data_IF_989173630690
#
_entry.id   IF_989173630690
#
_cell.length_a   1.000
_cell.length_b   1.000
_cell.length_c   1.000
_cell.angle_alpha   90.00
_cell.angle_beta   90.00
_cell.angle_gamma   90.00
#
_symmetry.space_group_name_H-M   'P 1'
#
loop_
_entity.id
_entity.type
_entity.pdbx_description
1 polymer ?
#
# COMPACT_ATOMS: atom_id res chain seq x y z
N UNK A 1 10.83 -40.33 -5.50
CA UNK A 1 10.35 -40.66 -6.85
C UNK A 1 10.90 -39.05 -7.36
N UNK A 2 12.33 -39.10 -8.15
CA UNK A 2 12.58 -38.30 -8.87
C UNK A 2 11.70 -37.74 -9.71
N UNK A 3 11.45 -36.44 -9.74
CA UNK A 3 10.44 -36.03 -10.79
C UNK A 3 10.90 -35.84 -11.99
N UNK A 4 10.98 -36.21 -13.15
CA UNK A 4 11.28 -36.11 -14.76
C UNK A 4 11.84 -34.69 -15.03
N UNK A 5 13.35 -34.13 -14.77
CA UNK A 5 13.76 -33.00 -15.59
C UNK A 5 13.27 -32.64 -16.79
N UNK A 6 12.52 -31.51 -17.22
CA UNK A 6 12.73 -31.37 -18.96
C UNK A 6 11.59 -32.13 -19.78
N UNK A 7 10.23 -31.89 -19.65
CA UNK A 7 9.45 -31.08 -20.28
C UNK A 7 9.68 -29.81 -20.46
N UNK A 8 9.62 -29.03 -21.10
CA UNK A 8 9.79 -27.80 -21.63
C UNK A 8 8.00 -27.50 -20.72
N UNK A 9 8.25 -26.17 -20.18
CA UNK A 9 7.08 -25.45 -19.56
C UNK A 9 6.32 -24.99 -20.94
N UNK A 10 4.82 -25.06 -20.55
CA UNK A 10 3.59 -24.57 -21.52
C UNK A 10 4.10 -22.69 -21.85
N UNK A 11 4.17 -22.70 -23.24
CA UNK A 11 4.27 -21.16 -23.91
C UNK A 11 3.66 -20.50 -23.03
N UNK A 12 2.29 -20.70 -23.07
CA UNK A 12 1.02 -19.69 -21.82
C UNK A 12 1.42 -19.81 -20.78
N UNK A 13 2.20 -20.67 -19.89
CA UNK A 13 2.62 -20.95 -18.66
C UNK A 13 3.83 -19.74 -18.36
N UNK A 14 4.79 -19.81 -19.14
CA UNK A 14 5.93 -18.86 -19.10
C UNK A 14 5.46 -17.62 -19.47
N UNK A 15 4.28 -17.44 -20.27
CA UNK A 15 3.36 -15.88 -20.60
C UNK A 15 2.87 -15.48 -19.24
N UNK A 16 2.24 -16.24 -18.64
CA UNK A 16 1.52 -16.03 -17.69
C UNK A 16 2.30 -15.62 -16.54
N UNK A 17 3.99 -15.99 -16.15
CA UNK A 17 5.01 -15.76 -15.30
C UNK A 17 5.77 -14.55 -15.77
N UNK A 18 5.50 -14.07 -16.74
CA UNK A 18 6.15 -12.85 -17.25
C UNK A 18 5.41 -11.68 -16.96
N UNK A 19 3.77 -12.09 -17.02
CA UNK A 19 2.93 -10.79 -16.51
C UNK A 19 2.84 -11.38 -14.68
N UNK A 20 3.62 -11.87 -13.88
CA UNK A 20 3.24 -12.04 -12.22
C UNK A 20 2.38 -12.89 -12.37
N UNK A 21 2.04 -13.76 -12.76
CA UNK A 21 1.07 -14.93 -12.81
C UNK A 21 1.11 -16.27 -12.50
N UNK A 22 0.85 -16.41 -11.24
CA UNK A 22 1.24 -17.61 -10.99
C UNK A 22 0.24 -19.16 -11.63
N UNK A 23 0.79 -19.88 -12.74
CA UNK A 23 0.03 -21.37 -13.49
C UNK A 23 0.16 -22.34 -12.46
N UNK A 24 0.56 -22.37 -11.66
CA UNK A 24 1.02 -23.59 -10.79
C UNK A 24 0.87 -23.13 -9.64
N UNK A 25 -0.09 -23.48 -8.78
CA UNK A 25 0.55 -23.16 -7.32
C UNK A 25 -0.07 -24.32 -6.12
N UNK A 26 0.48 -24.45 -4.87
CA UNK A 26 0.04 -25.45 -3.85
C UNK A 26 -1.28 -24.92 -3.36
N UNK A 27 -2.15 -26.10 -3.26
CA UNK A 27 -3.93 -25.76 -2.36
C UNK A 27 -3.54 -26.22 -0.78
N UNK A 28 -4.64 -25.62 -0.49
CA UNK A 28 -4.30 -25.98 1.07
C UNK A 28 -3.89 -26.99 1.54
N UNK A 29 -3.60 -28.29 1.20
CA UNK A 29 -3.22 -29.17 1.62
C UNK A 29 -1.86 -29.72 1.05
N UNK A 30 -1.46 -28.77 0.44
CA UNK A 30 0.27 -29.31 -0.22
C UNK A 30 0.07 -29.48 -1.27
N UNK A 31 -1.20 -29.81 -2.06
CA UNK A 31 -0.80 -30.27 -3.21
C UNK A 31 -0.75 -29.42 -4.71
N UNK A 32 0.41 -30.17 -5.57
CA UNK A 32 0.31 -28.95 -6.87
C UNK A 32 -0.88 -28.75 -7.33
N UNK A 33 -1.10 -27.57 -7.98
CA UNK A 33 -2.66 -27.78 -8.97
C UNK A 33 -2.15 -26.48 -10.08
N UNK A 34 -2.78 -27.53 -10.83
CA UNK A 34 -2.42 -26.60 -12.29
C UNK A 34 -3.48 -25.92 -12.69
N UNK A 35 -3.65 -24.18 -12.61
CA UNK A 35 -4.14 -23.00 -13.38
C UNK A 35 -5.05 -23.87 -14.82
N UNK A 36 -6.28 -23.79 -15.09
CA UNK A 36 -6.98 -24.06 -16.36
C UNK A 36 -6.84 -22.97 -17.21
N UNK A 37 -6.19 -23.20 -18.51
CA UNK A 37 -5.83 -22.29 -19.59
C UNK A 37 -6.67 -21.52 -19.92
N UNK A 38 -7.81 -21.60 -20.22
CA UNK A 38 -9.56 -20.56 -20.13
C UNK A 38 -8.95 -19.69 -18.30
N UNK A 39 -8.43 -20.07 -17.72
CA UNK A 39 -8.26 -19.09 -16.33
C UNK A 39 -7.46 -18.32 -16.37
N UNK A 40 -5.98 -18.58 -17.13
CA UNK A 40 -5.17 -17.70 -17.38
C UNK A 40 -5.30 -17.06 -18.40
N UNK A 41 -6.07 -17.70 -19.72
CA UNK A 41 -6.48 -16.54 -20.80
C UNK A 41 -6.78 -14.70 -20.15
N UNK A 42 -8.31 -15.79 -19.31
CA UNK A 42 -9.15 -14.59 -18.57
C UNK A 42 -8.32 -13.43 -17.66
N UNK A 43 -7.31 -14.38 -16.96
CA UNK A 43 -6.71 -13.07 -16.31
C UNK A 43 -5.80 -12.50 -17.66
N UNK A 44 -5.03 -12.84 -18.05
CA UNK A 44 -4.12 -12.48 -19.29
C UNK A 44 -4.94 -11.06 -19.78
N UNK A 45 -5.78 -11.49 -20.32
CA UNK A 45 -6.85 -10.49 -21.17
C UNK A 45 -6.81 -9.58 -20.08
N UNK A 46 -7.26 -9.46 -19.07
CA UNK A 46 -7.76 -8.35 -17.87
C UNK A 46 -6.10 -7.32 -17.77
N UNK A 47 -5.09 -8.42 -17.82
CA UNK A 47 -4.05 -7.38 -17.91
C UNK A 47 -3.64 -6.73 -19.85
N UNK A 48 -4.40 -6.64 -20.10
CA UNK A 48 -4.63 -6.33 -21.23
C UNK A 48 -3.58 -7.32 -22.31
N UNK A 49 -2.81 -8.25 -22.33
CA UNK A 49 -2.66 -9.57 -23.11
C UNK A 49 -3.76 -10.55 -23.63
N UNK A 50 -4.17 -9.90 -24.75
CA UNK A 50 -5.26 -11.25 -25.18
C UNK A 50 -4.61 -12.05 -26.42
N UNK A 51 -4.07 -13.52 -25.89
CA UNK A 51 -3.69 -14.03 -26.75
C UNK A 51 -4.80 -15.43 -27.14
N UNK A 52 -5.92 -14.96 -26.74
CA UNK A 52 -6.75 -15.79 -27.37
C UNK A 52 -7.53 -15.66 -28.97
N UNK A 53 -7.45 -17.30 -28.97
CA UNK A 53 -7.83 -17.58 -30.87
C UNK A 53 -9.56 -16.95 -30.69
N UNK A 54 -9.97 -16.41 -32.06
CA UNK A 54 -11.14 -16.10 -32.37
C UNK A 54 -12.41 -17.52 -32.31
N UNK A 55 -12.88 -17.44 -31.00
CA UNK A 55 -13.78 -18.62 -30.71
C UNK A 55 -14.84 -18.46 -30.96
N UNK A 56 -15.69 -19.50 -31.24
CA UNK A 56 -17.32 -19.41 -31.73
C UNK A 56 -18.05 -19.16 -30.22
N UNK A 57 -17.60 -19.00 -29.26
CA UNK A 57 -18.30 -18.95 -27.77
C UNK A 57 -17.46 -18.09 -27.57
N UNK A 58 -17.46 -17.03 -26.64
CA UNK A 58 -16.74 -16.41 -25.83
C UNK A 58 -16.24 -16.91 -24.25
N UNK A 59 -17.12 -17.77 -24.00
CA UNK A 59 -16.86 -18.16 -22.63
C UNK A 59 -15.74 -19.16 -22.21
N UNK A 60 -15.75 -19.57 -23.64
CA UNK A 60 -14.52 -20.72 -24.01
C UNK A 60 -13.41 -20.38 -24.67
N UNK A 61 -12.56 -19.43 -24.72
CA UNK A 61 -11.74 -18.69 -25.04
C UNK A 61 -10.46 -19.95 -25.63
N UNK A 62 -9.83 -19.79 -27.00
CA UNK A 62 -8.37 -20.86 -27.23
C UNK A 62 -7.65 -20.21 -26.95
N UNK A 63 -6.22 -20.94 -26.67
CA UNK A 63 -5.06 -20.39 -26.73
C UNK A 63 -4.81 -20.41 -28.31
N UNK A 64 -4.17 -19.38 -28.53
CA UNK A 64 -3.84 -18.81 -30.09
C UNK A 64 -2.01 -18.84 -29.36
N UNK A 65 -1.42 -19.90 -30.38
CA UNK A 65 -0.08 -19.97 -30.21
C UNK A 65 1.23 -18.78 -30.37
N UNK A 66 0.84 -18.41 -31.78
CA UNK A 66 1.54 -17.36 -32.50
C UNK A 66 1.40 -16.11 -31.65
N UNK A 67 0.08 -15.68 -30.93
CA UNK A 67 0.21 -14.75 -30.34
C UNK A 67 -0.03 -14.81 -29.18
N UNK A 68 0.69 -15.80 -28.65
CA UNK A 68 1.31 -16.64 -27.44
C UNK A 68 3.03 -16.14 -27.09
N UNK A 69 3.43 -16.84 -28.28
CA UNK A 69 4.72 -16.16 -28.69
C UNK A 69 5.17 -14.83 -29.03
N UNK A 70 4.16 -14.33 -29.91
CA UNK A 70 4.93 -12.97 -29.80
C UNK A 70 4.73 -12.14 -28.20
N UNK A 71 3.72 -12.51 -27.91
CA UNK A 71 3.47 -11.53 -26.48
C UNK A 71 4.50 -12.05 -24.70
N UNK A 72 5.24 -13.07 -25.50
CA UNK A 72 6.55 -14.01 -24.70
C UNK A 72 7.54 -12.52 -25.06
N UNK A 73 7.66 -12.82 -26.58
CA UNK A 73 9.49 -12.24 -27.15
C UNK A 73 8.63 -10.50 -26.11
N UNK A 74 7.49 -9.58 -26.90
CA UNK A 74 6.83 -8.30 -26.54
C UNK A 74 7.11 -8.05 -24.83
N UNK A 75 6.76 -8.90 -23.86
CA UNK A 75 7.16 -9.01 -22.37
C UNK A 75 8.62 -8.91 -22.26
N UNK A 76 9.38 -9.80 -22.32
CA UNK A 76 11.18 -10.15 -22.51
C UNK A 76 11.34 -8.68 -23.15
N UNK A 77 10.83 -8.07 -23.99
CA UNK A 77 11.42 -6.99 -24.97
C UNK A 77 11.11 -5.78 -23.68
N UNK A 78 9.99 -5.58 -23.17
CA UNK A 78 9.25 -4.47 -22.12
C UNK A 78 10.58 -4.78 -21.22
N UNK A 79 11.04 -5.84 -20.65
CA UNK A 79 12.13 -5.89 -19.50
C UNK A 79 13.18 -5.54 -19.83
N UNK A 80 13.83 -5.28 -21.23
CA UNK A 80 15.10 -5.02 -21.68
C UNK A 80 15.05 -3.67 -22.09
N UNK A 81 13.93 -2.53 -22.25
CA UNK A 81 13.53 -1.92 -22.29
C UNK A 81 13.57 -0.52 -21.29
N UNK A 82 13.32 -1.41 -19.94
CA UNK A 82 13.20 -0.62 -18.81
C UNK A 82 14.46 -0.63 -18.16
N UNK A 83 14.99 0.61 -17.97
CA UNK A 83 16.11 1.04 -17.50
C UNK A 83 16.61 0.03 -15.94
N UNK A 84 15.76 -0.03 -14.94
CA UNK A 84 15.58 -0.35 -14.02
C UNK A 84 14.14 -0.57 -13.52
N UNK A 85 14.17 -2.16 -12.67
CA UNK A 85 13.00 -2.35 -11.71
C UNK A 85 12.56 -1.44 -10.89
N UNK A 86 10.75 -0.93 -11.27
CA UNK A 86 10.31 -0.03 -9.96
C UNK A 86 10.39 -0.12 -8.55
N UNK A 87 10.87 -1.52 -7.92
CA UNK A 87 11.40 -2.11 -6.79
C UNK A 87 12.34 -2.85 -6.73
N UNK A 88 13.30 -2.63 -5.81
CA UNK A 88 14.67 -3.64 -5.61
C UNK A 88 14.35 -3.69 -4.25
N UNK A 89 14.70 -5.02 -3.73
CA UNK A 89 14.46 -5.72 -2.70
C UNK A 89 16.20 -6.49 -2.03
N UNK A 90 16.70 -5.77 -0.99
CA UNK A 90 18.06 -6.35 -0.64
C UNK A 90 17.64 -6.42 0.85
N UNK A 91 18.71 -7.46 1.54
CA UNK A 91 18.96 -7.81 2.77
C UNK A 91 19.99 -7.05 3.88
N UNK A 92 19.35 -6.39 4.82
CA UNK A 92 20.92 -5.40 5.44
C UNK A 92 22.05 -6.44 6.09
N UNK A 93 23.03 -6.15 5.66
CA UNK A 93 24.41 -7.19 6.15
C UNK A 93 24.75 -8.10 4.70
N UNK A 94 23.69 -7.81 3.45
CA UNK A 94 24.29 -8.45 2.58
C UNK A 94 24.64 -7.84 1.18
N UNK A 95 25.46 -8.23 0.36
CA UNK A 95 26.04 -7.35 -0.84
C UNK A 95 24.67 -7.49 -2.02
N UNK A 96 24.05 -7.08 -2.21
CA UNK A 96 23.88 -7.16 -3.23
C UNK A 96 23.68 -6.69 -4.81
N UNK A 97 23.08 -7.17 -6.17
CA UNK A 97 23.66 -6.87 -7.39
C UNK A 97 21.93 -6.51 -8.00
N UNK A 98 21.92 -5.42 -8.34
CA UNK A 98 20.87 -4.74 -9.20
C UNK A 98 21.05 -4.60 -10.35
N UNK A 99 20.41 -5.73 -11.33
CA UNK A 99 20.20 -5.53 -12.85
C UNK A 99 19.42 -4.02 -13.26
N UNK A 100 20.57 -3.47 -14.62
CA UNK A 100 19.70 -2.40 -15.40
C UNK A 100 20.04 -2.77 -16.65
N UNK A 101 19.16 -1.97 -17.33
CA UNK A 101 19.44 -2.20 -18.76
C UNK A 101 19.49 -1.12 -19.37
N UNK A 102 20.53 -0.68 -20.73
CA UNK A 102 20.87 0.58 -21.41
C UNK A 102 21.01 0.40 -22.71
N UNK A 103 21.10 1.20 -23.76
CA UNK A 103 21.44 1.09 -24.87
C UNK A 103 23.44 1.01 -24.70
N UNK A 104 23.78 -0.25 -25.96
CA UNK A 104 25.19 0.08 -25.78
C UNK A 104 26.20 1.02 -26.08
N UNK A 105 25.77 1.77 -26.85
CA UNK A 105 26.46 3.19 -26.79
C UNK A 105 26.37 4.27 -25.72
N UNK A 106 25.61 3.99 -24.40
CA UNK A 106 25.48 4.19 -23.35
C UNK A 106 25.87 4.19 -22.07
N UNK A 107 26.31 2.54 -22.21
CA UNK A 107 27.16 1.92 -21.24
C UNK A 107 28.10 2.70 -20.34
N UNK A 108 29.18 3.47 -21.10
CA UNK A 108 30.05 4.17 -20.54
C UNK A 108 29.56 5.47 -19.62
N UNK A 109 28.54 5.96 -19.96
CA UNK A 109 27.45 7.25 -19.58
C UNK A 109 27.19 6.84 -18.17
N UNK A 110 26.74 5.62 -17.73
CA UNK A 110 25.78 5.25 -16.73
C UNK A 110 26.81 5.96 -15.22
N UNK A 111 25.62 6.48 -14.11
CA UNK A 111 26.09 6.52 -12.87
C UNK A 111 24.76 6.14 -12.06
N UNK A 112 25.27 5.19 -10.79
CA UNK A 112 24.54 5.55 -9.92
C UNK A 112 24.73 5.95 -8.68
N UNK A 113 23.35 6.54 -8.06
CA UNK A 113 23.42 7.04 -6.47
C UNK A 113 22.30 6.90 -5.82
N UNK A 114 22.59 6.46 -4.50
CA UNK A 114 22.14 5.83 -3.74
C UNK A 114 21.26 6.61 -2.57
N UNK A 115 19.91 7.10 -2.24
CA UNK A 115 19.51 8.27 -1.08
C UNK A 115 18.86 7.44 0.05
N UNK A 116 19.86 7.64 0.85
CA UNK A 116 19.20 6.72 2.33
C UNK A 116 17.75 7.62 2.86
N UNK A 117 16.87 6.80 3.62
CA UNK A 117 15.99 7.07 4.06
C UNK A 117 16.39 8.35 5.02
N UNK A 118 15.44 9.34 5.65
CA UNK A 118 15.91 10.67 5.69
C UNK A 118 17.06 11.57 5.89
N UNK A 119 17.66 10.86 4.60
CA UNK A 119 18.94 11.69 4.44
C UNK A 119 18.58 12.76 3.40
N UNK A 120 20.00 13.21 3.23
CA UNK A 120 19.64 14.49 1.92
C UNK A 120 20.48 14.01 0.93
N UNK A 121 21.91 13.53 1.56
CA UNK A 121 23.26 13.15 0.95
C UNK A 121 22.85 11.83 0.45
N UNK A 122 23.14 12.08 -1.19
CA UNK A 122 23.14 10.75 -2.12
C UNK A 122 24.44 10.01 -2.33
N UNK A 123 24.44 8.85 -2.25
CA UNK A 123 25.89 8.03 -2.22
C UNK A 123 25.99 7.46 -3.65
N UNK A 124 26.87 7.62 -4.17
CA UNK A 124 27.47 6.66 -5.60
C UNK A 124 27.87 5.42 -5.30
N UNK A 125 27.31 4.72 -6.34
CA UNK A 125 27.45 3.45 -6.06
C UNK A 125 27.62 2.97 -7.79
N UNK A 126 28.68 1.62 -7.09
CA UNK A 126 29.67 1.02 -8.19
C UNK A 126 28.91 0.44 -9.38
N UNK A 127 29.28 0.58 -10.68
CA UNK A 127 27.87 0.49 -12.05
C UNK A 127 29.46 -0.77 -12.58
N UNK A 128 28.92 -1.50 -12.65
CA UNK A 128 30.00 -2.83 -14.03
C UNK A 128 29.31 -3.85 -14.83
N UNK A 129 30.08 -4.01 -15.42
CA UNK A 129 29.39 -5.26 -16.42
C UNK A 129 28.56 -6.68 -15.76
N UNK A 130 27.18 -7.39 -15.50
CA UNK A 130 26.55 -7.78 -15.36
C UNK A 130 27.16 -9.21 -15.50
N UNK A 131 27.76 -9.49 -14.32
CA UNK A 131 28.26 -11.09 -14.10
C UNK A 131 27.26 -12.30 -13.80
N UNK A 132 27.11 -13.35 -14.53
CA UNK A 132 26.48 -13.76 -14.37
C UNK A 132 26.50 -14.55 -12.78
N UNK A 133 26.12 -14.20 -11.56
CA UNK A 133 26.33 -14.87 -10.43
C UNK A 133 25.47 -15.52 -9.83
N UNK A 134 25.17 -16.34 -9.60
CA UNK A 134 24.19 -17.35 -8.98
C UNK A 134 24.00 -16.92 -7.43
N UNK A 135 22.48 -16.68 -7.56
CA UNK A 135 22.07 -15.92 -6.15
C UNK A 135 22.31 -16.16 -5.05
N UNK A 136 22.82 -15.63 -4.17
CA UNK A 136 23.22 -15.92 -2.77
C UNK A 136 22.45 -15.74 -1.47
N UNK A 137 21.35 -16.34 -2.24
CA UNK A 137 19.73 -16.75 -1.20
C UNK A 137 18.94 -17.77 -1.80
N UNK A 138 17.98 -18.33 -0.56
CA UNK A 138 16.75 -18.75 -1.03
C UNK A 138 16.18 -18.08 -1.93
N UNK A 139 16.03 -18.85 -3.07
CA UNK A 139 14.91 -17.59 -4.00
C UNK A 139 13.30 -17.41 -3.23
N UNK A 140 12.63 -15.97 -3.10
CA UNK A 140 11.87 -15.94 -2.90
C UNK A 140 10.77 -16.73 -4.19
N UNK A 141 9.77 -17.24 -3.41
CA UNK A 141 8.66 -17.69 -4.53
C UNK A 141 8.01 -16.24 -5.81
N UNK A 142 8.76 -15.19 -5.48
CA UNK A 142 8.14 -14.03 -6.10
C UNK A 142 9.09 -13.46 -7.12
N UNK A 143 10.23 -14.06 -7.20
CA UNK A 143 11.49 -14.13 -8.77
C UNK A 143 11.12 -15.24 -9.71
N UNK A 144 10.12 -15.62 -10.68
CA UNK A 144 9.84 -16.48 -11.67
C UNK A 144 10.51 -15.64 -12.70
N UNK A 145 11.42 -14.53 -12.93
CA UNK A 145 11.91 -14.00 -14.24
C UNK A 145 13.43 -14.29 -14.54
N UNK A 146 13.85 -14.46 -13.15
CA UNK A 146 15.38 -14.22 -13.37
C UNK A 146 16.32 -15.07 -13.74
N UNK A 147 15.89 -16.65 -14.24
CA UNK A 147 15.92 -17.73 -13.99
C UNK A 147 16.62 -18.45 -15.36
N UNK A 148 16.39 -17.82 -16.58
CA UNK A 148 16.84 -18.20 -17.48
C UNK A 148 17.47 -17.19 -18.79
N UNK A 149 17.49 -16.10 -17.94
CA UNK A 149 18.84 -15.22 -19.10
C UNK A 149 20.07 -15.22 -18.96
N UNK A 150 20.54 -16.25 -19.01
CA UNK A 150 22.42 -15.48 -19.03
C UNK A 150 22.36 -14.75 -20.39
N UNK A 151 21.86 -13.90 -21.06
CA UNK A 151 21.68 -13.13 -21.88
C UNK A 151 22.45 -11.67 -21.12
N UNK A 152 23.94 -11.20 -21.70
CA UNK A 152 24.64 -9.90 -21.07
C UNK A 152 24.04 -8.68 -22.25
N UNK A 153 23.39 -9.26 -23.59
CA UNK A 153 23.07 -8.18 -24.26
C UNK A 153 21.47 -8.80 -25.12
N UNK A 154 20.83 -7.93 -25.95
CA UNK A 154 19.95 -8.26 -26.63
C UNK A 154 19.63 -6.93 -27.19
N UNK A 155 18.94 -6.89 -28.67
CA UNK A 155 18.45 -6.02 -29.54
C UNK A 155 17.47 -6.33 -29.53
N UNK A 156 16.53 -4.60 -29.23
CA UNK A 156 15.24 -4.40 -29.22
C UNK A 156 14.72 -3.31 -30.00
N UNK A 157 14.18 -3.05 -30.98
CA UNK A 157 13.77 -2.32 -31.78
C UNK A 157 15.02 -1.35 -32.29
N UNK A 158 15.77 -2.28 -33.11
CA UNK A 158 17.03 -2.32 -33.67
C UNK A 158 17.87 -1.55 -32.92
N UNK A 159 18.03 -1.73 -31.56
CA UNK A 159 18.99 -1.32 -30.66
C UNK A 159 19.30 -2.32 -29.66
N UNK A 160 21.00 -2.32 -30.03
CA UNK A 160 21.78 -3.15 -28.96
C UNK A 160 21.61 -2.67 -27.43
N UNK A 161 21.30 -3.72 -26.70
CA UNK A 161 21.07 -2.94 -24.89
C UNK A 161 21.87 -4.18 -24.32
N UNK A 162 22.54 -3.80 -23.24
CA UNK A 162 23.34 -4.06 -22.68
C UNK A 162 22.31 -4.27 -21.07
N UNK A 163 22.84 -5.12 -20.53
CA UNK A 163 22.80 -5.82 -18.65
C UNK A 163 24.12 -5.14 -17.99
N UNK A 164 23.54 -4.35 -16.84
CA UNK A 164 24.92 -3.95 -16.04
C UNK A 164 24.13 -4.34 -14.82
N UNK A 165 25.91 -4.07 -14.06
CA UNK A 165 24.67 -4.49 -12.66
C UNK A 165 25.50 -3.23 -11.79
N UNK A 166 24.50 -3.13 -11.04
CA UNK A 166 24.88 -1.70 -9.71
C UNK A 166 25.07 -2.52 -8.43
N UNK A 167 25.86 -2.13 -7.61
CA UNK A 167 26.49 -2.86 -6.32
C UNK A 167 25.82 -2.27 -5.40
N UNK A 168 24.94 -2.68 -4.72
CA UNK A 168 24.43 -2.35 -3.36
C UNK A 168 25.25 -2.93 -2.38
N UNK A 169 26.03 -2.10 -1.31
CA UNK A 169 27.02 -2.47 -0.59
C UNK A 169 25.87 -3.03 0.71
N UNK A 170 26.40 -3.90 1.35
CA UNK A 170 26.29 -4.79 2.72
C UNK A 170 26.03 -3.55 3.41
N UNK A 171 26.85 -2.41 3.69
CA UNK A 171 26.57 -1.02 4.95
C UNK A 171 24.89 -0.84 4.79
N UNK A 172 24.46 -0.82 3.75
CA UNK A 172 22.71 0.19 3.75
C UNK A 172 21.91 -0.82 5.36
N UNK A 173 21.06 0.61 5.65
CA UNK A 173 20.66 0.33 6.69
C UNK A 173 18.80 -0.15 6.05
N UNK A 174 18.61 -0.66 7.67
CA UNK A 174 16.75 -1.26 7.06
C UNK A 174 16.38 -0.05 6.93
N UNK A 175 15.46 -0.05 5.37
CA UNK A 175 14.53 1.24 5.33
C UNK A 175 14.16 1.10 4.05
N UNK A 176 13.36 2.43 3.86
CA UNK A 176 12.86 2.19 2.28
C UNK A 176 13.43 3.55 1.70
N UNK A 177 14.55 3.22 0.63
CA UNK A 177 15.67 4.31 0.06
C UNK A 177 15.51 4.50 -1.35
N UNK A 178 15.85 4.97 -2.25
CA UNK A 178 15.63 5.83 -3.75
C UNK A 178 17.23 5.28 -4.17
N UNK A 179 17.18 4.14 -5.31
CA UNK A 179 18.20 4.19 -6.31
C UNK A 179 17.97 4.59 -7.08
N UNK A 180 19.03 5.91 -7.92
CA UNK A 180 18.95 6.48 -8.75
C UNK A 180 19.69 5.87 -9.95
N UNK A 181 19.20 5.89 -11.41
CA UNK A 181 20.38 5.46 -12.22
C UNK A 181 20.25 7.00 -13.21
N UNK A 182 21.61 7.50 -13.74
CA UNK A 182 21.80 8.36 -14.38
C UNK A 182 22.55 7.96 -15.65
N UNK A 183 21.95 8.27 -16.99
CA UNK A 183 22.83 8.60 -18.07
C UNK A 183 22.76 9.43 -18.55
N UNK A 184 24.08 9.86 -18.87
CA UNK A 184 24.61 11.12 -19.74
C UNK A 184 25.09 11.73 -20.32
N UNK A 185 25.45 11.18 -21.74
CA UNK A 185 26.21 10.67 -22.75
C UNK A 185 26.25 12.50 -23.40
N UNK A 186 27.49 12.68 -23.70
CA UNK A 186 28.00 14.02 -24.51
C UNK A 186 27.13 14.22 -25.68
N UNK A 187 26.41 15.70 -24.91
CA UNK A 187 25.81 16.29 -26.25
C UNK A 187 24.45 15.65 -26.09
N UNK A 188 24.01 14.75 -25.33
CA UNK A 188 22.42 14.83 -24.84
C UNK A 188 21.74 15.07 -23.28
N UNK A 189 20.56 14.88 -23.09
CA UNK A 189 19.99 15.59 -22.19
C UNK A 189 20.33 14.44 -21.42
N UNK A 190 20.47 14.78 -20.19
CA UNK A 190 20.51 13.67 -18.72
C UNK A 190 19.24 12.83 -18.72
N UNK A 191 18.97 11.45 -18.60
CA UNK A 191 18.03 10.60 -18.74
C UNK A 191 18.31 9.69 -16.94
N UNK A 192 17.27 9.59 -16.42
CA UNK A 192 17.44 9.41 -14.74
C UNK A 192 15.98 8.46 -14.78
N UNK A 193 16.22 7.86 -14.05
CA UNK A 193 15.40 6.18 -13.47
C UNK A 193 15.52 6.07 -11.80
N UNK A 194 14.50 6.10 -11.50
CA UNK A 194 13.92 5.81 -10.04
C UNK A 194 14.11 4.37 -9.55
N UNK A 195 14.00 3.39 -8.92
CA UNK A 195 14.08 2.88 -8.18
C UNK A 195 13.92 2.71 -6.49
N UNK A 196 12.31 2.11 -6.22
CA UNK A 196 12.72 1.74 -4.26
C UNK A 196 13.52 0.76 -4.10
N UNK A 197 14.56 1.31 -2.76
CA UNK A 197 15.29 -0.02 -2.36
C UNK A 197 14.13 -0.16 -1.11
N UNK A 198 14.40 -1.34 -0.91
CA UNK A 198 13.84 -1.89 0.29
C UNK A 198 15.05 -2.84 0.78
N UNK A 199 15.37 -2.05 1.78
CA UNK A 199 16.17 -2.88 2.44
C UNK A 199 15.37 -3.56 3.85
N UNK A 200 15.85 -4.60 3.71
CA UNK A 200 15.36 -5.46 5.09
C UNK A 200 16.38 -5.87 6.03
N UNK A 201 15.68 -6.20 7.18
CA UNK A 201 16.41 -6.72 8.16
C UNK A 201 16.59 -8.05 7.72
N UNK A 202 17.69 -9.12 8.25
CA UNK A 202 17.80 -10.04 7.58
C UNK A 202 16.96 -11.34 8.84
N UNK A 203 16.23 -10.96 9.80
CA UNK A 203 15.24 -11.55 10.63
C UNK A 203 14.15 -10.24 11.20
N UNK A 204 12.70 -10.72 11.28
CA UNK A 204 12.32 -9.82 11.64
C UNK A 204 12.43 -9.40 13.27
N UNK A 205 12.23 -8.83 13.79
CA UNK A 205 12.59 -8.33 14.88
C UNK A 205 10.80 -9.04 15.47
N UNK A 206 11.23 -10.22 17.11
CA UNK A 206 9.81 -10.49 17.51
C UNK A 206 10.04 -10.03 18.90
N UNK A 207 8.66 -9.63 19.78
CA UNK A 207 8.25 -9.41 21.02
C UNK A 207 9.12 -9.56 22.03
N UNK A 208 10.17 -10.58 21.75
CA UNK A 208 11.32 -11.07 22.87
C UNK A 208 12.05 -10.06 22.60
N UNK A 209 12.33 -9.17 21.84
CA UNK A 209 13.50 -7.80 21.51
C UNK A 209 12.85 -6.92 22.63
N UNK A 210 11.76 -6.78 23.00
CA UNK A 210 10.97 -5.41 23.59
C UNK A 210 10.00 -6.17 24.95
N UNK A 211 10.52 -7.31 25.24
CA UNK A 211 9.91 -7.54 26.17
C UNK A 211 10.69 -8.37 26.45
N UNK A 212 10.64 -8.47 28.03
CA UNK A 212 11.86 -9.58 29.48
C UNK A 212 10.70 -10.91 29.69
N UNK A 213 9.58 -10.54 29.23
CA UNK A 213 8.61 -11.61 30.11
C UNK A 213 7.43 -12.36 29.19
N UNK A 214 6.83 -12.77 28.93
CA UNK A 214 5.66 -13.65 28.02
C UNK A 214 4.90 -12.32 27.52
N UNK A 215 4.69 -11.28 26.55
CA UNK A 215 3.60 -10.74 26.62
C UNK A 215 2.08 -10.78 26.07
N UNK A 216 1.21 -10.33 26.78
CA UNK A 216 -0.01 -10.80 26.56
C UNK A 216 -0.97 -9.19 26.03
N UNK A 217 -2.30 -9.15 25.28
CA UNK A 217 -2.74 -7.92 25.03
C UNK A 217 -4.55 -8.59 24.71
N UNK A 218 -4.91 -7.24 24.16
CA UNK A 218 -6.53 -7.08 23.85
C UNK A 218 -6.58 -7.05 22.16
N UNK A 219 -7.30 -7.77 21.62
CA UNK A 219 -7.71 -7.55 20.23
C UNK A 219 -9.23 -7.68 20.08
N UNK A 220 -9.57 -5.88 19.22
CA UNK A 220 -10.85 -5.48 19.45
C UNK A 220 -11.42 -5.41 17.99
N UNK A 221 -12.81 -5.31 17.30
CA UNK A 221 -13.15 -4.62 16.74
C UNK A 221 -13.44 -3.12 16.95
N UNK A 222 -12.73 -2.22 16.20
CA UNK A 222 -12.89 -0.67 16.55
C UNK A 222 -14.16 -0.89 16.98
N UNK A 223 -14.96 -0.87 15.55
CA UNK A 223 -15.78 -0.38 15.10
C UNK A 223 -17.15 -0.64 16.43
N UNK A 224 -17.11 -2.07 16.84
CA UNK A 224 -17.99 -2.48 18.37
C UNK A 224 -17.44 -2.06 19.57
N UNK A 225 -16.64 -1.43 20.12
CA UNK A 225 -15.85 -0.61 21.55
C UNK A 225 -16.24 0.65 20.93
N UNK A 226 -17.52 0.29 21.77
CA UNK A 226 -18.19 1.94 22.11
C UNK A 226 -18.51 2.41 23.94
N UNK A 227 -18.29 3.49 23.93
CA UNK A 227 -18.30 4.60 25.13
C UNK A 227 -19.51 5.58 25.50
N UNK A 228 -19.68 5.69 26.27
CA UNK A 228 -20.84 6.89 27.00
C UNK A 228 -19.91 7.92 27.70
N UNK A 229 -19.96 8.77 27.87
CA UNK A 229 -19.88 9.88 29.35
C UNK A 229 -20.92 10.04 29.87
N UNK A 230 -20.52 10.76 31.42
CA UNK A 230 -21.77 10.77 32.40
C UNK A 230 -23.07 11.66 31.69
N UNK A 231 -22.70 12.00 30.33
CA UNK A 231 -23.23 13.42 29.37
C UNK A 231 -24.17 12.25 28.30
N UNK A 232 -23.66 11.65 27.94
CA UNK A 232 -24.46 10.89 27.21
C UNK A 232 -23.28 11.42 25.74
N UNK A 233 -22.47 11.88 26.01
CA UNK A 233 -21.86 12.33 24.41
C UNK A 233 -20.67 11.30 23.97
N UNK A 234 -20.90 10.14 24.18
CA UNK A 234 -19.69 8.93 23.66
C UNK A 234 -19.84 8.92 22.20
N UNK A 235 -20.01 7.38 21.70
CA UNK A 235 -19.88 7.38 20.54
C UNK A 235 -20.47 7.74 19.54
N UNK A 236 -20.48 7.66 18.23
CA UNK A 236 -21.92 7.97 17.39
C UNK A 236 -22.60 6.21 16.66
N UNK A 237 -22.77 5.82 17.55
CA UNK A 237 -23.20 4.21 17.09
C UNK A 237 -22.38 3.36 16.60
N UNK A 238 -21.32 3.31 16.05
CA UNK A 238 -19.94 2.73 16.23
C UNK A 238 -18.53 3.00 16.88
N UNK A 239 -17.64 2.21 17.45
CA UNK A 239 -16.36 2.60 17.78
C UNK A 239 -15.49 3.82 17.24
N UNK A 240 -14.85 4.39 17.81
CA UNK A 240 -13.94 5.12 17.02
C UNK A 240 -12.49 5.53 18.00
N UNK A 241 -11.75 6.35 17.25
CA UNK A 241 -10.35 6.56 17.61
C UNK A 241 -10.58 6.98 19.16
N UNK A 242 -11.05 7.70 19.85
CA UNK A 242 -11.45 8.26 21.28
C UNK A 242 -11.76 6.58 22.24
N UNK A 243 -12.47 5.78 21.74
CA UNK A 243 -13.02 4.84 22.30
C UNK A 243 -11.38 3.92 22.16
N UNK A 244 -10.65 3.84 21.11
CA UNK A 244 -9.61 3.24 21.14
C UNK A 244 -8.40 3.42 22.10
N UNK A 245 -8.34 4.56 22.45
CA UNK A 245 -7.94 5.53 23.57
C UNK A 245 -7.69 4.76 24.56
N UNK A 246 -9.10 4.84 24.74
CA UNK A 246 -9.61 4.21 26.23
C UNK A 246 -9.64 2.59 26.62
N UNK A 247 -9.66 2.15 25.66
CA UNK A 247 -9.99 0.84 25.88
C UNK A 247 -8.34 0.12 25.86
N UNK A 248 -7.74 1.25 25.58
CA UNK A 248 -6.12 0.83 25.54
C UNK A 248 -6.01 1.30 26.77
N UNK A 249 -5.89 2.14 27.62
CA UNK A 249 -5.51 2.74 28.74
C UNK A 249 -5.88 1.97 29.77
N UNK A 250 -7.85 1.32 29.95
CA UNK A 250 -7.91 0.79 30.34
C UNK A 250 -7.23 -1.26 31.14
N UNK A 251 -7.16 -1.21 29.40
CA UNK A 251 -6.19 -2.45 28.92
C UNK A 251 -4.83 -2.46 29.71
N UNK A 252 -4.30 -1.48 29.50
CA UNK A 252 -3.17 -1.41 30.07
C UNK A 252 -3.10 -1.19 31.80
N UNK A 253 -3.72 -0.56 32.54
CA UNK A 253 -4.18 -0.35 33.82
C UNK A 253 -4.28 -2.33 34.18
N UNK A 254 -4.74 -3.27 33.46
CA UNK A 254 -4.14 -4.78 33.91
C UNK A 254 -3.46 -5.31 33.68
N UNK A 255 -2.70 -4.98 32.68
CA UNK A 255 -1.29 -4.86 32.82
C UNK A 255 -0.92 -5.98 31.45
N UNK A 256 -1.77 -5.50 30.01
CA UNK A 256 -1.77 -5.84 28.68
C UNK A 256 -0.80 -4.90 28.43
N UNK A 257 -0.15 -5.57 27.08
CA UNK A 257 1.46 -4.65 26.50
C UNK A 257 0.91 -4.34 25.27
N UNK A 258 -0.31 -4.48 24.46
CA UNK A 258 -0.78 -3.75 23.19
C UNK A 258 -2.12 -4.12 23.32
N UNK A 259 -2.69 -3.63 22.37
CA UNK A 259 -3.97 -3.37 21.51
C UNK A 259 -3.95 -3.68 20.07
N UNK A 260 -4.60 -4.53 19.63
CA UNK A 260 -4.75 -5.03 18.02
C UNK A 260 -5.93 -4.78 17.80
N UNK A 261 -6.00 -4.16 16.99
CA UNK A 261 -7.40 -3.45 16.14
C UNK A 261 -7.98 -3.91 15.00
N UNK A 262 -9.18 -4.08 14.30
CA UNK A 262 -9.00 -4.09 12.96
C UNK A 262 -8.40 -3.20 11.86
N UNK A 263 -8.09 -3.41 10.69
CA UNK A 263 -7.63 -2.31 9.76
C UNK A 263 -8.01 -1.14 9.94
N UNK A 264 -7.48 0.39 9.96
CA UNK A 264 -8.52 1.35 10.26
C UNK A 264 -8.28 1.53 8.99
N UNK A 265 -8.06 1.67 7.61
CA UNK A 265 -8.01 1.69 6.25
C UNK A 265 -9.15 2.58 5.24
N UNK A 266 -8.80 3.52 4.86
CA UNK A 266 -9.67 4.34 4.18
C UNK A 266 -10.66 3.27 3.24
N UNK A 267 -12.24 3.87 3.49
CA UNK A 267 -13.49 3.53 3.01
C UNK A 267 -13.80 4.95 1.78
N UNK A 268 -14.67 4.18 0.95
CA UNK A 268 -15.38 4.52 -0.28
C UNK A 268 -16.16 5.57 0.45
N UNK A 269 -15.68 7.32 0.61
CA UNK A 269 -16.47 8.47 1.13
C UNK A 269 -17.44 8.92 0.21
N UNK A 270 -17.76 8.07 -0.84
CA UNK A 270 -19.40 8.30 -1.42
C UNK A 270 -19.79 7.13 -2.64
N UNK A 271 -21.20 6.71 -2.42
CA UNK A 271 -21.84 5.64 -2.15
C UNK A 271 -22.76 6.46 -3.64
N UNK A 272 -22.70 5.47 -4.63
CA UNK A 272 -24.16 6.19 -5.81
C UNK A 272 -25.39 5.94 -4.78
N UNK A 273 -26.81 6.67 -4.91
CA UNK A 273 -27.72 7.05 -4.59
C UNK A 273 -28.28 4.65 -4.65
N UNK A 274 -28.73 4.31 -3.26
CA UNK A 274 -29.43 3.21 -3.47
C UNK A 274 -28.34 1.76 -3.31
N UNK A 275 -27.13 2.15 -2.99
CA UNK A 275 -25.69 1.44 -2.97
C UNK A 275 -25.33 1.29 -1.44
N UNK A 276 -25.79 0.23 -0.83
CA UNK A 276 -25.52 -0.26 0.82
C UNK A 276 -23.52 0.31 1.22
N UNK A 277 -23.34 0.72 2.17
CA UNK A 277 -21.95 1.24 2.60
C UNK A 277 -21.59 -0.13 2.54
N UNK A 278 -19.96 -0.59 2.37
CA UNK A 278 -18.92 -1.67 2.00
C UNK A 278 -18.74 -2.05 3.94
N UNK A 279 -19.72 -3.18 4.50
CA UNK A 279 -19.31 -3.26 6.07
C UNK A 279 -17.97 -3.88 6.52
N UNK A 280 -17.44 -4.31 5.79
CA UNK A 280 -15.89 -4.60 5.87
C UNK A 280 -14.62 -4.06 5.92
N UNK A 281 -14.26 -4.02 7.19
CA UNK A 281 -12.87 -2.82 7.12
C UNK A 281 -11.57 -3.72 6.27
N UNK A 282 -11.88 -4.70 6.06
CA UNK A 282 -10.88 -5.86 5.17
C UNK A 282 -11.03 -5.46 3.87
N UNK A 283 -11.93 -4.23 3.58
CA UNK A 283 -11.93 -3.96 1.87
C UNK A 283 -11.94 -2.97 1.59
N UNK A 284 -11.20 -2.23 2.20
CA UNK A 284 -10.47 -0.82 1.88
C UNK A 284 -10.58 -0.49 0.42
N UNK A 285 -10.81 0.90 0.12
CA UNK A 285 -10.49 1.63 -1.48
C UNK A 285 -8.24 2.13 -1.14
N UNK A 286 -8.25 1.63 -0.41
CA UNK A 286 -6.38 2.60 0.02
C UNK A 286 -6.08 1.68 1.63
N UNK A 287 -5.04 1.12 1.60
CA UNK A 287 -4.66 0.88 2.76
C UNK A 287 -3.35 2.20 3.08
N UNK A 288 -3.32 2.94 2.54
CA UNK A 288 -2.33 4.10 2.86
C UNK A 288 -2.95 5.41 3.70
N UNK A 289 -4.06 5.11 3.47
CA UNK A 289 -4.95 6.78 4.05
C UNK A 289 -5.99 5.74 5.13
N UNK A 290 -6.43 6.79 5.90
CA UNK A 290 -7.69 6.47 7.03
C UNK A 290 -8.64 6.26 6.94
N UNK A 291 -9.55 5.77 7.69
CA UNK A 291 -10.93 5.74 7.89
C UNK A 291 -11.32 7.11 8.46
N UNK A 292 -11.99 7.49 7.68
CA UNK A 292 -12.39 9.08 8.67
C UNK A 292 -13.73 9.13 9.26
N UNK A 293 -14.43 7.94 9.01
CA UNK A 293 -15.32 7.71 10.10
C UNK A 293 -15.15 6.95 11.71
N UNK A 294 -13.62 7.03 12.02
CA UNK A 294 -13.50 7.12 13.21
C UNK A 294 -13.03 7.71 13.95
N UNK A 295 -13.04 9.39 13.24
CA UNK A 295 -12.80 10.73 13.76
C UNK A 295 -13.94 10.65 14.93
N UNK A 296 -13.24 10.98 16.38
CA UNK A 296 -14.33 11.76 16.87
C UNK A 296 -14.35 13.11 16.81
N UNK A 297 -16.05 13.42 16.18
CA UNK A 297 -16.03 14.55 15.79
C UNK A 297 -15.94 15.71 17.63
N UNK A 298 -16.41 15.68 18.07
CA UNK A 298 -16.06 16.76 19.03
C UNK A 298 -14.74 16.74 19.86
N UNK A 299 -13.82 16.26 19.66
CA UNK A 299 -12.22 16.38 20.14
C UNK A 299 -11.48 16.73 18.74
N UNK A 300 -12.35 17.16 17.69
CA UNK A 300 -11.50 18.28 17.04
C UNK A 300 -11.56 19.65 17.43
N UNK A 301 -10.19 19.80 17.85
CA UNK A 301 -10.40 21.78 18.45
C UNK A 301 -11.07 22.79 17.92
N UNK A 302 -11.49 22.71 16.36
CA UNK A 302 -12.28 23.11 15.65
C UNK A 302 -13.55 23.37 16.10
N UNK A 303 -13.64 22.06 16.57
CA UNK A 303 -15.73 22.00 17.09
C UNK A 303 -16.15 22.85 18.22
N UNK A 304 -15.29 23.07 19.01
CA UNK A 304 -15.75 24.71 19.95
C UNK A 304 -15.93 25.89 19.28
N UNK A 305 -15.50 25.68 18.37
CA UNK A 305 -15.81 27.17 17.53
C UNK A 305 -17.19 27.43 16.29
N UNK A 306 -17.72 26.10 16.62
CA UNK A 306 -18.96 25.67 16.44
C UNK A 306 -19.83 26.70 17.35
N UNK A 307 -20.94 27.66 16.70
CA UNK A 307 -21.94 28.24 17.53
C UNK A 307 -22.66 27.16 18.58
N UNK A 308 -23.52 27.34 19.63
CA UNK A 308 -23.43 26.24 20.90
C UNK A 308 -25.16 25.43 20.44
N UNK A 309 -25.49 25.81 19.89
CA UNK A 309 -26.95 25.41 18.90
C UNK A 309 -26.50 24.34 17.76
N UNK A 310 -25.49 24.24 17.28
CA UNK A 310 -24.76 23.15 16.14
C UNK A 310 -24.41 22.75 17.06
N UNK A 311 -23.48 22.73 18.23
CA UNK A 311 -22.89 21.49 19.27
C UNK A 311 -24.13 20.97 19.57
N UNK A 312 -24.78 21.39 20.46
CA UNK A 312 -26.27 20.89 20.97
C UNK A 312 -26.91 19.57 19.74
N UNK A 313 -26.67 20.00 18.61
CA UNK A 313 -27.27 19.68 17.59
C UNK A 313 -26.80 18.55 17.07
N UNK A 314 -25.57 18.19 17.17
CA UNK A 314 -24.34 17.13 16.94
C UNK A 314 -24.33 15.81 17.54
N UNK A 315 -24.46 16.77 19.17
CA UNK A 315 -24.55 16.43 20.39
C UNK A 315 -25.84 15.44 20.39
N UNK A 316 -26.90 15.70 20.02
CA UNK A 316 -28.30 14.64 19.58
C UNK A 316 -28.15 13.99 18.98
N UNK A 317 -27.61 14.26 17.51
CA UNK A 317 -27.30 13.52 16.64
C UNK A 317 -26.39 11.99 16.85
N UNK A 318 -25.22 12.56 17.77
CA UNK A 318 -24.60 11.41 18.34
C UNK A 318 -25.61 10.30 19.12
N UNK A 319 -26.35 10.85 19.87
CA UNK A 319 -27.11 10.36 21.31
C UNK A 319 -28.11 9.63 20.27
N UNK A 320 -28.90 9.76 19.39
CA UNK A 320 -29.93 9.29 18.56
C UNK A 320 -29.15 8.36 17.92
N UNK A 321 -27.86 8.05 17.41
CA UNK A 321 -27.10 7.07 16.88
C UNK A 321 -27.16 5.86 17.50
N UNK A 322 -26.61 6.72 18.77
CA UNK A 322 -25.87 4.99 19.60
C UNK A 322 -26.89 4.38 20.61
N UNK A 323 -28.65 5.15 21.00
CA UNK A 323 -29.63 4.82 21.22
C UNK A 323 -30.24 3.68 20.07
N UNK A 324 -29.67 3.84 18.30
CA UNK A 324 -30.14 2.73 17.09
C UNK A 324 -29.08 1.66 17.83
N UNK A 325 -28.12 1.83 18.18
CA UNK A 325 -27.19 0.51 18.21
C UNK A 325 -27.95 -0.20 19.33
N UNK A 326 -27.88 0.67 20.50
CA UNK A 326 -28.44 -0.05 21.42
C UNK A 326 -29.63 -0.47 21.67
N UNK A 327 -30.81 0.04 21.26
CA UNK A 327 -32.09 -0.78 20.20
C UNK A 327 -31.78 -2.14 19.72
N UNK A 328 -31.30 -2.15 18.86
CA UNK A 328 -31.03 -3.26 17.53
C UNK A 328 -29.88 -4.05 17.74
N UNK A 329 -28.47 -3.63 18.16
CA UNK A 329 -27.69 -4.56 18.85
C UNK A 329 -26.83 -4.88 17.28
N UNK A 330 -27.22 -3.28 16.18
CA UNK A 330 -26.42 -3.39 15.00
C UNK A 330 -26.08 -1.94 14.74
N UNK A 331 -24.45 -1.73 13.97
CA UNK A 331 -24.20 -0.73 13.46
C UNK A 331 -25.20 -0.34 12.65
N UNK A 332 -26.00 0.86 12.30
CA UNK A 332 -26.45 1.66 10.97
C UNK A 332 -25.17 2.19 10.35
N UNK A 333 -24.72 1.66 9.58
CA UNK A 333 -23.96 2.92 8.87
C UNK A 333 -24.27 3.67 7.89
N UNK A 334 -25.80 3.10 7.27
CA UNK A 334 -26.64 3.86 6.50
C UNK A 334 -26.96 5.34 7.10
N UNK A 335 -26.86 5.30 8.54
CA UNK A 335 -27.26 6.67 8.93
C UNK A 335 -25.97 7.08 10.10
N UNK A 336 -24.79 6.40 10.01
CA UNK A 336 -23.85 7.09 10.94
C UNK A 336 -22.88 7.60 9.99
N UNK A 337 -22.69 6.96 8.50
CA UNK A 337 -21.37 7.87 7.81
C UNK A 337 -22.09 9.03 7.02
N UNK A 338 -23.29 9.32 6.75
CA UNK A 338 -23.49 10.68 6.19
C UNK A 338 -23.65 11.86 7.14
N UNK A 339 -23.81 11.40 8.54
CA UNK A 339 -23.98 12.04 9.81
C UNK A 339 -22.28 12.44 10.36
N UNK A 340 -21.59 11.82 9.93
CA UNK A 340 -20.52 11.92 10.24
C UNK A 340 -20.08 12.70 8.91
N UNK A 341 -19.76 12.51 8.00
CA UNK A 341 -19.28 13.80 7.03
C UNK A 341 -20.25 14.76 6.51
N UNK A 342 -21.25 15.15 7.54
CA UNK A 342 -21.92 16.42 7.26
C UNK A 342 -21.02 17.03 8.89
N UNK A 343 -20.95 16.20 9.58
CA UNK A 343 -20.49 16.93 10.78
C UNK A 343 -18.91 17.03 10.75
N UNK A 344 -18.47 16.61 10.33
CA UNK A 344 -16.90 17.36 9.89
C UNK A 344 -17.07 17.98 8.91
N UNK A 345 -18.03 18.27 7.98
CA UNK A 345 -18.10 19.76 7.02
C UNK A 345 -18.72 20.92 8.19
N UNK A 346 -19.56 20.35 8.59
CA UNK A 346 -19.46 22.02 9.10
C UNK A 346 -18.77 22.13 10.49
N UNK A 347 -17.28 21.38 11.11
CA UNK A 347 -16.38 21.67 11.58
C UNK A 347 -15.60 22.02 11.02
N UNK A 348 -15.37 21.76 9.81
CA UNK A 348 -14.32 22.41 8.97
C UNK A 348 -14.52 23.63 7.87
N UNK A 349 -15.83 24.40 8.13
CA UNK A 349 -16.71 25.13 7.92
C UNK A 349 -15.95 26.49 9.29
N UNK A 350 -15.52 26.19 10.13
CA UNK A 350 -15.52 27.13 10.92
C UNK A 350 -14.04 28.00 10.40
N UNK A 351 -12.91 27.20 9.70
CA UNK A 351 -11.65 27.39 9.60
C UNK A 351 -10.85 27.40 10.74
N UNK A 352 -9.72 27.37 10.57
CA UNK A 352 -8.21 27.16 11.50
C UNK A 352 -8.05 28.45 11.62
N UNK A 353 -7.09 27.74 12.92
CA UNK A 353 -6.21 29.25 13.29
C UNK A 353 -4.73 29.46 12.81
N UNK A 354 -4.02 30.25 12.65
CA UNK A 354 -3.18 30.44 12.00
C UNK A 354 -1.45 28.98 12.39
N UNK A 355 -1.72 28.63 13.39
CA UNK A 355 -0.78 27.48 14.09
C UNK A 355 -1.59 26.33 13.73
N UNK A 356 -2.85 25.49 13.53
CA UNK A 356 -3.28 24.59 13.19
C UNK A 356 -3.13 24.35 11.40
N UNK A 357 -3.42 26.06 10.76
CA UNK A 357 -3.21 25.94 9.70
C UNK A 357 -1.49 25.81 9.00
N UNK A 358 -0.68 26.25 10.01
CA UNK A 358 0.69 26.10 9.68
C UNK A 358 0.89 24.12 9.67
N UNK A 359 0.64 23.64 10.88
CA UNK A 359 0.70 22.08 11.16
C UNK A 359 0.03 21.69 10.07
N UNK A 360 -1.24 22.12 9.55
CA UNK A 360 -2.28 21.41 8.41
C UNK A 360 -1.26 21.38 7.17
N UNK A 361 -0.66 22.06 6.88
CA UNK A 361 0.59 22.25 5.62
C UNK A 361 1.80 21.35 5.54
N UNK A 362 2.06 21.44 6.97
CA UNK A 362 3.38 21.09 7.17
C UNK A 362 2.96 19.16 6.81
N UNK A 363 1.77 18.75 7.72
CA UNK A 363 1.22 17.35 6.85
C UNK A 363 1.12 16.86 5.78
N UNK A 364 0.51 17.86 5.27
CA UNK A 364 0.12 18.11 3.58
C UNK A 364 1.63 17.94 2.61
N UNK A 365 2.87 18.68 2.69
CA UNK A 365 4.03 18.54 2.65
C UNK A 365 4.55 17.03 3.00
N UNK A 366 4.03 16.28 4.22
CA UNK A 366 5.18 15.51 4.76
C UNK A 366 4.55 13.86 3.85
N UNK A 367 3.20 14.30 3.80
CA UNK A 367 2.41 13.16 2.84
C UNK A 367 2.98 12.88 1.15
N UNK A 368 3.28 14.08 0.73
CA UNK A 368 3.50 14.58 -0.61
C UNK A 368 2.06 14.45 -1.64
N UNK A 369 2.86 14.04 -2.83
CA UNK A 369 1.30 13.99 -3.73
C UNK A 369 0.43 12.74 -3.62
N UNK A 370 0.70 11.81 -3.01
CA UNK A 370 -0.41 10.66 -3.20
C UNK A 370 -1.25 10.81 -2.23
N UNK A 371 -1.19 11.96 -1.05
CA UNK A 371 -2.57 12.36 -0.85
C UNK A 371 -3.15 13.51 -0.98
N UNK A 372 -2.49 14.28 -1.97
CA UNK A 372 -3.18 15.08 -3.68
C UNK A 372 -4.17 14.46 -4.32
N UNK A 373 -3.50 12.89 -4.56
CA UNK A 373 -4.17 12.15 -5.31
C UNK A 373 -5.52 11.75 -4.84
N UNK A 374 -5.21 10.73 -3.80
CA UNK A 374 -6.51 10.52 -2.81
C UNK A 374 -7.64 11.31 -2.68
N UNK A 375 -7.22 12.93 -2.34
CA UNK A 375 -8.10 13.59 -2.14
C UNK A 375 -8.82 14.08 -3.24
N UNK A 376 -8.48 14.52 -4.12
CA UNK A 376 -8.80 14.64 -5.32
C UNK A 376 -10.09 13.31 -5.51
N UNK A 377 -9.49 12.13 -5.88
CA UNK A 377 -10.20 10.87 -5.68
C UNK A 377 -11.23 11.21 -5.32
N UNK A 378 -11.27 11.09 -3.90
CA UNK A 378 -12.66 11.54 -3.11
C UNK A 378 -13.51 12.54 -3.19
N UNK A 379 -12.73 13.62 -3.68
CA UNK A 379 -13.96 14.97 -4.01
C UNK A 379 -14.54 14.47 -5.65
N UNK A 380 -14.49 13.96 -6.22
CA UNK A 380 -14.78 13.42 -7.28
C UNK A 380 -16.08 12.40 -7.14
N UNK A 381 -16.14 11.68 -5.79
CA UNK A 381 -17.03 10.71 -5.54
C UNK A 381 -18.30 11.41 -5.74
N UNK A 382 -19.85 10.36 -5.97
CA UNK A 382 -21.15 10.97 -5.83
C UNK A 382 -21.33 11.00 -4.08
N UNK A 383 -21.99 12.21 -3.66
CA UNK A 383 -21.96 13.11 -2.71
C UNK A 383 -20.99 13.47 -2.09
N UNK A 384 -19.58 13.32 -2.35
CA UNK A 384 -18.47 13.92 -1.88
C UNK A 384 -18.39 15.37 -1.39
N UNK A 385 -17.90 15.83 -0.32
CA UNK A 385 -17.96 17.21 0.25
C UNK A 385 -16.86 18.13 0.11
N UNK A 386 -16.68 19.04 0.54
CA UNK A 386 -16.58 20.29 -0.46
C UNK A 386 -15.11 20.39 -0.74
N UNK A 387 -14.46 19.81 -1.48
CA UNK A 387 -13.55 19.21 -2.60
C UNK A 387 -12.13 19.14 -1.94
N UNK A 388 -10.88 18.70 -2.64
CA UNK A 388 -9.99 18.02 -2.34
C UNK A 388 -9.21 18.46 -0.68
N UNK A 389 -9.41 19.78 -0.55
CA UNK A 389 -8.78 20.60 0.70
C UNK A 389 -9.46 19.62 1.82
N UNK A 390 -10.71 19.51 1.82
CA UNK A 390 -11.74 19.14 2.86
C UNK A 390 -11.00 17.55 3.25
N UNK A 391 -10.90 16.51 2.40
CA UNK A 391 -10.71 15.73 2.36
C UNK A 391 -8.97 15.25 2.99
N UNK A 392 -8.43 16.44 2.42
CA UNK A 392 -6.87 16.26 3.15
C UNK A 392 -6.68 16.55 4.90
N UNK A 393 -7.73 17.77 5.15
CA UNK A 393 -8.12 18.15 6.09
C UNK A 393 -8.37 16.75 7.25
N UNK A 394 -9.52 15.93 6.49
CA UNK A 394 -9.59 14.84 7.51
C UNK A 394 -8.84 13.70 7.66
N UNK A 395 -7.98 13.83 6.89
CA UNK A 395 -6.36 12.62 7.19
C UNK A 395 -5.94 13.29 7.88
N UNK A 396 -5.41 14.50 8.20
CA UNK A 396 -4.99 15.29 9.37
C UNK A 396 -5.44 15.23 10.67
N UNK A 397 -6.71 15.37 10.80
CA UNK A 397 -7.56 15.28 11.84
C UNK A 397 -7.42 13.34 12.20
N UNK A 398 -7.67 12.38 11.40
CA UNK A 398 -7.29 11.28 11.72
C UNK A 398 -6.30 10.70 12.46
N UNK A 399 -4.92 11.62 11.15
CA UNK A 399 -3.85 11.16 12.05
C UNK A 399 -3.45 11.79 13.29
N UNK A 400 -3.64 12.94 13.64
CA UNK A 400 -3.38 13.54 15.09
C UNK A 400 -4.35 13.05 15.88
N UNK A 401 -5.50 12.39 15.99
CA UNK A 401 -6.37 11.37 16.65
C UNK A 401 -5.60 10.37 16.91
N UNK A 402 -5.46 9.51 16.21
CA UNK A 402 -4.27 8.28 16.30
C UNK A 402 -3.44 8.49 16.50
N UNK A 403 -2.11 9.65 16.27
CA UNK A 403 -1.24 9.78 17.35
C UNK A 403 -1.34 10.11 18.88
N UNK A 404 -2.31 10.55 19.24
CA UNK A 404 -2.95 10.93 20.61
C UNK A 404 -3.35 9.58 20.82
N UNK A 405 -4.10 8.56 20.23
CA UNK A 405 -4.27 7.33 21.39
C UNK A 405 -2.75 6.17 21.35
N UNK A 406 -2.10 6.63 20.39
CA UNK A 406 -0.25 5.96 20.64
C UNK A 406 -0.02 6.73 21.69
N UNK A 407 0.05 7.66 22.01
CA UNK A 407 0.83 8.44 22.98
C UNK A 407 0.08 8.27 24.38
N UNK A 408 -1.74 7.94 24.97
CA UNK A 408 -2.11 7.49 25.73
C UNK A 408 -2.07 6.01 25.94
N UNK A 409 -1.49 5.20 25.05
CA UNK A 409 -1.41 3.73 25.39
C UNK A 409 0.09 3.85 26.04
N UNK A 410 1.16 4.35 25.68
CA UNK A 410 2.15 4.34 25.93
C UNK A 410 2.35 5.22 27.30
N UNK A 411 1.82 6.10 27.69
CA UNK A 411 1.45 7.15 28.73
C UNK A 411 0.76 5.98 29.70
N UNK A 412 0.21 5.10 29.64
CA UNK A 412 -0.44 4.35 30.51
C UNK A 412 0.40 3.08 30.58
N UNK A 413 1.53 2.40 29.53
CA UNK A 413 2.62 1.84 30.16
C UNK A 413 2.09 0.27 29.17
N UNK A 414 1.40 0.70 27.86
CA UNK A 414 1.57 -0.28 26.62
C UNK A 414 2.51 0.31 25.81
#
# INVERSE_FOLDING_TARGET
MSIPQHASEPALHRLARLHGVQPVYDDQHGVPTTVADAALLRVLAALDVDVSAPAADPRRPVVDPARVEAAITAAEDALWTRRIAPTVVCVQGQQSCVQIHVAASEAAYVRAHLSLEGHSAARPLPVGAATVAAPTGSPSPADPVDRHESATTRTVDGVERVRLSVTVPDDVPSGVHTLVVRVCPPGCPEDQAHSTLLCSPPRLTTADAFLDRRGWGVAAQLYSVTSSDAHGHGSWGHGDLADAGSLAEHAAQHGADFLLVNPLHATDPGQAPGQAPVDSPYSPVSRRFLNTGYVRVRDIPEFQRLPHHEQARLHRVGADLQARLEQTGRIDRAATEPAQAAALALVWAQGRSADRETTFRRFCRDQGPDLDEFARWCAHRPGAHPGPEFHRWCQWIADEQLASVQERARAAGM
#
